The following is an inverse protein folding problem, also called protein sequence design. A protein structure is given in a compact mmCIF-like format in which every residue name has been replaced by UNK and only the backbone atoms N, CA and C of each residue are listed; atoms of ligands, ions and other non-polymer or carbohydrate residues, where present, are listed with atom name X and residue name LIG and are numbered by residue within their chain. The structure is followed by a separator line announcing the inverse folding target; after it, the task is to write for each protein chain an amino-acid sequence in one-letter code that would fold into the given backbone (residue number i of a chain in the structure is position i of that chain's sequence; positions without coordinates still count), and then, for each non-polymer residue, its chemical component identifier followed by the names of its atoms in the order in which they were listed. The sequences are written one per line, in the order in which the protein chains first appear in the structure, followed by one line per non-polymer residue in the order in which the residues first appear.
data_IF_629635554435
#
_entry.id   IF_629635554435
#
_cell.length_a   1.000
_cell.length_b   1.000
_cell.length_c   1.000
_cell.angle_alpha   90.00
_cell.angle_beta   90.00
_cell.angle_gamma   90.00
#
_symmetry.space_group_name_H-M   'P 1'
#
loop_
_entity.id
_entity.type
_entity.pdbx_description
1 polymer ?
#
# COMPACT_ATOMS: atom_id res chain seq x y z
N UNK A 1 10.34 -5.64 -14.13
CA UNK A 1 9.43 -6.25 -13.53
C UNK A 1 9.35 -7.57 -12.54
N UNK A 2 9.34 -6.82 -11.51
CA UNK A 2 9.38 -7.64 -10.06
C UNK A 2 8.92 -9.23 -10.29
N UNK A 3 9.40 -10.77 -10.51
CA UNK A 3 8.85 -11.94 -10.17
C UNK A 3 7.45 -11.83 -9.71
N UNK A 4 6.44 -11.92 -10.17
CA UNK A 4 5.30 -12.44 -9.16
C UNK A 4 4.09 -11.33 -9.11
N UNK A 5 4.40 -10.14 -9.73
CA UNK A 5 3.21 -9.23 -10.08
C UNK A 5 2.51 -9.47 -11.39
N UNK A 6 2.92 -10.28 -12.46
CA UNK A 6 2.56 -10.47 -13.60
C UNK A 6 1.02 -11.54 -12.67
N UNK A 7 1.27 -12.58 -11.49
CA UNK A 7 0.26 -13.18 -11.43
C UNK A 7 -0.50 -12.87 -10.83
N UNK A 8 -0.56 -11.78 -10.17
CA UNK A 8 -1.11 -11.10 -8.90
C UNK A 8 -2.56 -10.28 -10.28
N UNK A 9 -2.00 -9.48 -11.02
CA UNK A 9 -2.25 -8.57 -12.01
C UNK A 9 -3.27 -9.49 -13.32
N UNK A 10 -3.06 -10.49 -13.27
CA UNK A 10 -3.56 -11.50 -14.20
C UNK A 10 -4.88 -10.96 -14.77
N UNK A 11 -5.95 -11.20 -12.87
CA UNK A 11 -7.25 -10.92 -14.03
C UNK A 11 -7.47 -9.47 -14.43
N UNK A 12 -7.44 -8.70 -14.19
CA UNK A 12 -7.41 -7.20 -13.86
C UNK A 12 -7.14 -7.23 -15.70
N UNK A 13 -5.67 -7.77 -16.01
CA UNK A 13 -5.33 -7.84 -17.57
C UNK A 13 -6.48 -8.84 -18.12
N UNK A 14 -6.58 -9.69 -18.25
CA UNK A 14 -7.66 -10.75 -18.84
C UNK A 14 -9.19 -9.91 -18.87
N UNK A 15 -9.51 -8.74 -17.98
CA UNK A 15 -10.75 -8.28 -17.82
C UNK A 15 -10.75 -7.20 -18.90
N UNK A 16 -9.64 -6.34 -18.93
CA UNK A 16 -9.76 -5.24 -19.74
C UNK A 16 -9.16 -5.73 -20.96
N UNK A 17 -8.64 -6.61 -21.24
CA UNK A 17 -8.75 -7.39 -22.74
C UNK A 17 -10.11 -7.62 -22.88
N UNK A 18 -10.78 -8.41 -22.18
CA UNK A 18 -12.20 -8.83 -22.78
C UNK A 18 -13.32 -7.30 -22.57
N UNK A 19 -12.84 -6.41 -22.08
CA UNK A 19 -13.62 -4.93 -22.52
C UNK A 19 -13.21 -4.37 -23.99
N UNK A 20 -11.73 -4.37 -23.77
CA UNK A 20 -10.88 -4.27 -25.07
C UNK A 20 -11.21 -4.76 -26.79
N UNK A 21 -11.37 -5.95 -26.68
CA UNK A 21 -12.05 -6.59 -28.07
C UNK A 21 -13.66 -6.58 -27.65
N UNK A 22 -14.49 -6.03 -27.09
CA UNK A 22 -15.72 -5.90 -27.15
C UNK A 22 -16.76 -7.35 -27.11
N UNK A 23 -16.16 -8.81 -26.54
CA UNK A 23 -16.31 -9.74 -26.23
C UNK A 23 -17.23 -9.95 -25.20
N UNK A 24 -18.15 -10.15 -25.48
CA UNK A 24 -19.17 -10.56 -23.56
C UNK A 24 -19.27 -11.62 -23.17
N UNK A 25 -19.02 -12.99 -23.83
CA UNK A 25 -19.30 -14.33 -23.15
C UNK A 25 -17.15 -14.71 -22.91
N UNK A 26 -16.10 -13.89 -23.26
CA UNK A 26 -15.48 -13.73 -22.97
C UNK A 26 -15.09 -12.96 -21.49
N UNK A 27 -16.01 -12.03 -21.26
CA UNK A 27 -16.01 -10.98 -20.17
C UNK A 27 -16.46 -11.71 -18.98
N UNK A 28 -17.77 -11.96 -19.09
CA UNK A 28 -18.77 -12.87 -17.97
C UNK A 28 -17.85 -14.20 -17.75
N UNK A 29 -17.13 -14.49 -18.60
CA UNK A 29 -16.30 -15.97 -18.05
C UNK A 29 -15.11 -15.34 -17.24
N UNK A 30 -14.59 -14.41 -17.72
CA UNK A 30 -13.68 -13.91 -16.80
C UNK A 30 -13.78 -13.36 -15.35
N UNK A 31 -15.09 -12.81 -15.58
CA UNK A 31 -15.66 -12.08 -14.49
C UNK A 31 -16.08 -12.90 -13.17
N UNK A 32 -16.68 -14.52 -13.76
CA UNK A 32 -16.89 -15.49 -12.89
C UNK A 32 -15.47 -16.30 -12.56
N UNK A 33 -14.51 -16.43 -13.15
CA UNK A 33 -13.53 -16.97 -12.84
C UNK A 33 -12.94 -16.44 -11.76
N UNK A 34 -12.64 -14.89 -11.90
CA UNK A 34 -11.66 -14.51 -10.81
C UNK A 34 -12.55 -13.91 -10.25
N UNK A 35 -14.32 -13.83 -9.17
CA UNK A 35 -14.69 -13.10 -8.56
C UNK A 35 -14.51 -13.47 -7.28
N UNK A 36 -13.50 -14.30 -6.73
CA UNK A 36 -13.22 -14.22 -5.58
C UNK A 36 -11.99 -13.33 -4.93
N UNK A 37 -11.26 -12.70 -6.70
CA UNK A 37 -10.07 -11.99 -6.08
C UNK A 37 -10.43 -10.29 -6.15
N UNK A 38 -11.77 -10.02 -7.28
CA UNK A 38 -12.23 -8.74 -7.46
C UNK A 38 -13.37 -8.33 -5.94
N UNK A 39 -13.52 -9.61 -5.17
CA UNK A 39 -14.22 -9.46 -4.12
C UNK A 39 -13.37 -9.31 -2.67
N UNK A 40 -12.46 -9.45 -2.72
CA UNK A 40 -10.95 -9.24 -1.79
C UNK A 40 -10.48 -7.75 -1.75
N UNK A 41 -10.79 -7.70 -3.37
CA UNK A 41 -10.47 -5.86 -3.41
C UNK A 41 -11.28 -5.19 -3.28
N UNK A 42 -12.38 -5.70 -2.57
CA UNK A 42 -13.54 -4.47 -2.86
C UNK A 42 -14.30 -3.73 -4.05
N UNK A 43 -13.60 -4.53 -5.23
CA UNK A 43 -14.57 -4.22 -6.68
C UNK A 43 -15.89 -4.65 -7.01
N UNK A 44 -16.56 -5.29 -6.34
CA UNK A 44 -17.71 -5.75 -7.04
C UNK A 44 -18.49 -4.88 -7.69
N UNK A 45 -18.85 -3.62 -7.05
CA UNK A 45 -19.63 -2.62 -7.21
C UNK A 45 -19.24 -2.49 -8.80
N UNK A 46 -18.32 -2.15 -9.40
CA UNK A 46 -17.38 -1.73 -10.58
C UNK A 46 -17.96 -2.92 -11.70
N UNK A 47 -18.41 -4.46 -11.66
CA UNK A 47 -18.91 -5.54 -12.59
C UNK A 47 -19.97 -5.34 -12.42
N UNK A 48 -20.88 -5.08 -13.41
CA UNK A 48 -22.70 -5.77 -13.14
C UNK A 48 -22.54 -6.89 -13.67
N UNK A 49 -23.03 -8.37 -13.38
CA UNK A 49 -22.81 -9.32 -13.59
C UNK A 49 -23.99 -10.05 -14.76
N UNK A 50 -25.05 -9.53 -14.10
CA UNK A 50 -26.41 -9.41 -15.16
C UNK A 50 -26.46 -8.81 -16.23
N UNK A 51 -26.02 -7.80 -16.65
CA UNK A 51 -25.86 -6.99 -17.75
C UNK A 51 -24.04 -7.17 -18.59
N UNK A 52 -23.42 -7.24 -18.12
CA UNK A 52 -22.28 -8.04 -18.26
C UNK A 52 -21.07 -6.21 -18.57
N UNK A 53 -21.48 -5.38 -18.26
CA UNK A 53 -20.64 -4.73 -18.20
C UNK A 53 -20.01 -3.92 -17.35
N UNK A 54 -18.98 -2.76 -17.40
CA UNK A 54 -18.77 -2.24 -15.83
C UNK A 54 -19.40 -1.14 -15.07
N UNK A 55 -19.60 -0.96 -14.13
CA UNK A 55 -20.41 0.03 -13.87
C UNK A 55 -19.44 1.18 -12.82
N UNK A 56 -19.36 2.32 -13.31
CA UNK A 56 -18.55 3.45 -12.79
C UNK A 56 -19.42 3.74 -11.16
N UNK A 57 -17.67 3.84 -10.74
CA UNK A 57 -18.23 4.01 -8.69
C UNK A 57 -18.87 5.66 -9.05
N UNK A 58 -20.23 5.60 -8.40
CA UNK A 58 -20.96 6.85 -8.51
C UNK A 58 -19.97 7.67 -7.67
N UNK A 59 -18.97 8.78 -7.85
CA UNK A 59 -18.47 9.67 -7.22
C UNK A 59 -19.60 10.59 -6.76
N UNK A 60 -20.16 10.85 -5.93
CA UNK A 60 -21.07 12.12 -5.20
C UNK A 60 -20.22 13.49 -5.23
N UNK A 61 -20.26 14.46 -4.91
CA UNK A 61 -19.87 15.75 -5.01
C UNK A 61 -18.70 16.07 -4.34
N UNK A 62 -17.86 16.08 -5.42
CA UNK A 62 -16.34 15.61 -5.14
C UNK A 62 -15.61 16.94 -4.70
N UNK A 63 -16.33 17.94 -3.79
CA UNK A 63 -16.18 19.59 -3.66
C UNK A 63 -15.46 19.14 -1.74
N UNK A 64 -14.49 18.32 -1.90
CA UNK A 64 -13.65 18.51 -0.27
C UNK A 64 -12.39 19.00 -0.39
N UNK A 65 -12.21 20.13 -0.69
CA UNK A 65 -11.00 20.98 -0.51
C UNK A 65 -10.17 20.69 0.46
N UNK A 66 -10.39 20.52 2.05
CA UNK A 66 -9.77 20.84 2.68
C UNK A 66 -8.81 19.22 3.07
N UNK A 67 -9.34 18.61 2.44
CA UNK A 67 -8.29 17.49 2.92
C UNK A 67 -7.71 17.02 1.27
N UNK A 68 -8.01 17.68 0.29
CA UNK A 68 -6.75 17.64 -0.78
C UNK A 68 -5.88 18.68 -0.33
N UNK A 69 -6.05 19.98 0.15
CA UNK A 69 -5.05 21.11 0.72
C UNK A 69 -4.32 20.08 1.70
N UNK A 70 -4.76 19.63 2.95
CA UNK A 70 -3.99 18.87 3.77
C UNK A 70 -2.90 17.60 3.18
N UNK A 71 -3.17 16.92 2.68
CA UNK A 71 -3.01 16.01 1.45
C UNK A 71 -1.44 16.70 1.65
N UNK A 72 -1.35 18.04 0.29
CA UNK A 72 -0.46 19.07 -0.31
C UNK A 72 0.63 19.45 0.95
N UNK A 73 -0.04 20.20 1.74
CA UNK A 73 0.34 20.47 3.00
C UNK A 73 1.71 19.29 3.44
N UNK A 74 0.87 18.27 3.95
CA UNK A 74 1.74 17.03 4.65
C UNK A 74 2.72 16.63 3.71
N UNK A 75 2.57 16.63 2.14
CA UNK A 75 3.60 16.29 1.43
C UNK A 75 5.02 17.03 1.52
N UNK A 76 4.37 18.27 1.48
CA UNK A 76 5.33 19.56 1.21
C UNK A 76 6.40 19.43 2.55
N UNK A 77 5.80 19.16 3.67
CA UNK A 77 6.13 19.34 5.04
C UNK A 77 7.18 17.85 5.03
N UNK A 78 6.73 16.79 4.74
CA UNK A 78 7.68 15.66 4.86
C UNK A 78 8.70 15.71 3.93
N UNK A 79 8.84 16.40 2.85
CA UNK A 79 9.98 16.62 1.74
C UNK A 79 10.31 17.67 2.25
N UNK A 80 9.73 18.47 2.80
CA UNK A 80 11.12 19.77 3.52
C UNK A 80 12.26 18.99 4.28
N UNK A 81 11.40 17.82 5.55
CA UNK A 81 12.04 17.39 6.43
C UNK A 81 13.15 16.69 5.86
N UNK A 82 12.52 15.29 4.98
CA UNK A 82 13.81 14.47 4.31
C UNK A 82 15.07 15.25 3.85
N UNK A 83 14.87 16.30 2.99
CA UNK A 83 15.81 17.22 2.34
C UNK A 83 16.65 18.29 3.46
N UNK A 84 15.95 18.52 4.44
CA UNK A 84 16.84 19.03 5.31
C UNK A 84 17.99 18.13 5.72
N UNK A 85 17.24 17.06 6.53
CA UNK A 85 18.14 15.77 6.66
C UNK A 85 19.14 14.93 5.46
N UNK A 86 19.04 15.20 5.10
CA UNK A 86 19.90 14.89 3.43
C UNK A 86 20.87 15.74 3.44
N UNK A 87 20.35 17.14 3.65
CA UNK A 87 22.00 18.22 3.02
C UNK A 87 22.27 18.36 4.74
N UNK A 88 22.18 18.12 5.75
CA UNK A 88 22.28 18.26 6.89
C UNK A 88 23.16 16.94 7.09
N UNK A 89 24.58 16.43 6.69
CA UNK A 89 25.40 15.48 7.21
C UNK A 89 25.81 16.24 8.69
N UNK A 90 25.06 15.37 9.59
CA UNK A 90 25.48 15.59 10.73
C UNK A 90 27.12 14.80 11.04
N UNK A 91 28.05 15.44 11.76
CA UNK A 91 29.47 14.99 11.35
C UNK A 91 29.79 13.77 12.69
N UNK A 92 28.84 13.13 12.89
CA UNK A 92 28.81 12.02 13.70
C UNK A 92 28.16 10.97 13.14
N UNK A 93 27.00 11.50 11.98
CA UNK A 93 25.75 9.99 11.95
C UNK A 93 26.48 8.60 11.12
N UNK A 94 27.76 8.25 10.39
CA UNK A 94 28.39 7.38 10.12
C UNK A 94 28.71 6.94 11.72
N UNK A 95 28.76 6.90 12.71
CA UNK A 95 28.92 6.06 13.68
C UNK A 95 27.88 5.57 14.19
N UNK A 96 26.51 6.13 14.11
CA UNK A 96 25.42 5.86 15.26
C UNK A 96 24.18 4.62 13.91
N UNK A 97 24.72 4.80 12.49
CA UNK A 97 24.41 4.07 11.65
C UNK A 97 24.59 2.74 11.98
N UNK A 98 26.06 2.36 12.36
CA UNK A 98 27.01 1.55 12.68
C UNK A 98 26.15 0.79 13.66
N UNK A 99 26.10 1.85 14.81
CA UNK A 99 25.86 1.26 15.69
C UNK A 99 23.87 0.47 16.12
N UNK A 100 23.19 1.15 15.15
CA UNK A 100 21.87 1.18 14.86
C UNK A 100 21.63 -0.30 13.97
N UNK A 101 22.40 -0.43 13.21
CA UNK A 101 22.56 -1.70 12.27
C UNK A 101 23.29 -2.86 13.44
N UNK A 102 24.29 -3.14 14.18
CA UNK A 102 23.93 -4.17 14.57
C UNK A 102 23.30 -4.21 15.89
N UNK A 103 22.22 -2.78 16.82
CA UNK A 103 21.28 -3.32 17.40
C UNK A 103 20.40 -4.34 16.93
N UNK A 104 20.04 -3.65 15.98
CA UNK A 104 18.64 -3.85 15.04
C UNK A 104 18.96 -6.10 14.41
N UNK A 105 20.10 -6.21 14.27
CA UNK A 105 20.57 -7.32 13.42
C UNK A 105 20.57 -8.25 15.01
N UNK A 106 21.07 -7.71 16.10
CA UNK A 106 20.79 -8.01 17.68
C UNK A 106 19.79 -8.51 18.49
N UNK A 107 18.30 -7.83 17.92
CA UNK A 107 17.49 -7.86 18.81
C UNK A 107 16.35 -8.78 17.30
N UNK A 108 16.80 -9.09 16.02
CA UNK A 108 16.00 -9.54 14.88
C UNK A 108 16.45 -11.50 15.22
N UNK A 109 17.88 -11.59 16.22
CA UNK A 109 18.73 -12.91 15.99
C UNK A 109 18.17 -13.11 17.43
N UNK A 110 17.62 -12.26 18.39
CA UNK A 110 16.98 -12.63 19.80
C UNK A 110 15.70 -13.34 19.86
N UNK A 111 14.93 -12.81 18.93
CA UNK A 111 13.46 -13.08 18.73
C UNK A 111 12.64 -13.88 18.08
N UNK A 112 13.97 -15.04 17.09
CA UNK A 112 13.84 -15.99 16.70
C UNK A 112 13.87 -17.40 17.55
N UNK A 113 13.76 -16.72 18.96
CA UNK A 113 13.71 -18.01 20.69
C UNK A 113 12.82 -18.11 21.01
N UNK A 114 11.89 -17.29 21.43
CA UNK A 114 10.81 -16.86 22.04
C UNK A 114 9.93 -16.61 21.67
N UNK A 115 8.93 -17.04 20.70
CA UNK A 115 7.34 -16.63 20.45
C UNK A 115 6.37 -17.68 19.93
N UNK A 116 6.46 -18.43 21.27
CA UNK A 116 5.26 -19.19 21.26
C UNK A 116 3.97 -18.90 22.83
N UNK A 117 3.45 -18.16 22.25
CA UNK A 117 2.27 -17.76 23.08
C UNK A 117 2.58 -16.84 23.57
N UNK A 118 1.84 -15.47 23.15
CA UNK A 118 1.21 -14.71 24.06
C UNK A 118 1.12 -13.53 23.15
N UNK A 119 -0.63 -12.92 23.14
CA UNK A 119 -1.46 -12.21 22.91
C UNK A 119 -0.67 -10.87 22.53
N UNK A 120 -0.79 -10.35 21.22
CA UNK A 120 -1.04 -8.96 20.46
C UNK A 120 -1.76 -7.90 21.05
N UNK A 121 -1.34 -7.23 22.74
CA UNK A 121 -1.80 -6.12 22.61
C UNK A 121 -0.80 -5.05 22.61
N UNK A 122 -1.19 -3.84 21.86
CA UNK A 122 -0.66 -2.54 21.90
C UNK A 122 0.93 -2.68 21.69
N UNK A 123 1.53 -2.78 20.29
CA UNK A 123 2.73 -2.39 19.95
C UNK A 123 2.88 -0.68 19.59
N UNK A 124 2.92 -0.23 20.32
CA UNK A 124 3.70 1.04 20.83
C UNK A 124 4.39 1.23 19.18
N UNK A 125 4.14 2.68 18.53
CA UNK A 125 4.41 3.12 17.49
C UNK A 125 5.74 2.99 18.30
N UNK A 126 7.15 3.27 16.77
CA UNK A 126 8.36 3.68 17.10
C UNK A 126 8.21 5.02 17.48
N UNK A 127 9.47 4.76 18.58
CA UNK A 127 9.64 6.18 18.72
C UNK A 127 10.85 7.25 17.64
N UNK A 128 10.04 7.59 16.54
CA UNK A 128 10.40 8.70 16.37
C UNK A 128 10.16 10.28 16.34
N UNK A 129 9.14 10.01 17.74
CA UNK A 129 8.43 11.63 18.27
C UNK A 129 8.93 12.06 19.62
N UNK A 130 10.69 12.01 19.68
CA UNK A 130 10.96 12.23 20.88
C UNK A 130 12.63 12.87 20.43
N UNK A 131 12.39 14.19 19.26
CA UNK A 131 13.55 15.10 19.55
C UNK A 131 13.14 16.24 18.76
N UNK A 132 11.93 16.62 19.64
CA UNK A 132 12.43 18.44 19.43
C UNK A 132 12.10 18.72 21.21
N UNK A 133 12.34 20.08 21.53
CA UNK A 133 12.89 20.25 23.21
C UNK A 133 11.41 20.47 23.90
#
# INVERSE_FOLDING_TARGET
MQKGMRTVLRPYFELTNAVRIGDLKLFRNVADEFASTFSSDMTPNLIDHANGWMVPKETGDVYEPQYAFNLRIAFCLNMHNEVVCALRFSPNSHKELHIAEENFLQIHKGKCRKEEGETISNAHMPAFVKLLP
#
